data_IF_456277559113
#
_entry.id   IF_456277559113
#
_cell.length_a   1.000
_cell.length_b   1.000
_cell.length_c   1.000
_cell.angle_alpha   90.00
_cell.angle_beta   90.00
_cell.angle_gamma   90.00
#
_symmetry.space_group_name_H-M   'P 1'
#
loop_
_entity.id
_entity.type
_entity.pdbx_description
1 polymer ?
#
# COMPACT_ATOMS: atom_id res chain seq x y z
N UNK A 1 10.45 18.90 -24.40
CA UNK A 1 9.98 18.02 -23.08
C UNK A 1 9.98 16.65 -22.94
N UNK A 2 10.79 16.49 -21.36
CA UNK A 2 10.95 15.11 -21.39
C UNK A 2 9.79 14.35 -20.63
N UNK A 3 9.20 13.56 -21.01
CA UNK A 3 8.14 12.87 -20.19
C UNK A 3 8.68 11.89 -19.26
N UNK A 4 8.27 12.24 -17.78
CA UNK A 4 8.30 11.93 -16.40
C UNK A 4 8.64 10.13 -16.65
N UNK A 5 9.68 10.20 -15.59
CA UNK A 5 9.98 8.68 -15.50
C UNK A 5 9.20 8.24 -14.38
N UNK A 6 8.01 7.50 -14.58
CA UNK A 6 6.96 6.70 -13.42
C UNK A 6 7.70 5.64 -13.00
N UNK A 7 7.79 5.36 -11.91
CA UNK A 7 8.18 3.67 -11.55
C UNK A 7 6.25 3.06 -11.29
N UNK A 8 6.39 1.98 -11.65
CA UNK A 8 5.40 1.22 -11.85
C UNK A 8 4.92 0.75 -10.03
N UNK A 9 3.91 1.20 -9.36
CA UNK A 9 3.94 -0.30 -8.36
C UNK A 9 2.27 -0.67 -8.39
N UNK A 10 2.07 -1.26 -7.14
CA UNK A 10 0.65 -1.98 -7.20
C UNK A 10 0.79 -2.38 -5.33
N UNK A 11 -0.25 -1.55 -5.05
CA UNK A 11 -0.47 -1.96 -4.07
C UNK A 11 -1.69 -2.38 -3.37
N UNK A 12 -2.07 -3.45 -2.24
CA UNK A 12 -3.27 -4.13 -1.39
C UNK A 12 -4.30 -3.10 -0.74
N UNK A 13 -5.14 -2.55 -0.63
CA UNK A 13 -5.76 -2.62 0.54
C UNK A 13 -6.69 -3.46 0.92
N UNK A 14 -5.63 -4.12 2.17
CA UNK A 14 -6.14 -5.15 3.00
C UNK A 14 -7.43 -4.84 4.05
N UNK A 15 -8.20 -5.61 4.19
CA UNK A 15 -9.87 -5.14 4.73
C UNK A 15 -9.73 -6.83 5.39
N UNK A 16 -9.95 -6.75 6.68
CA UNK A 16 -10.33 -7.88 7.20
C UNK A 16 -12.00 -8.20 7.42
N UNK A 17 -12.54 -9.21 8.00
CA UNK A 17 -14.14 -8.93 8.65
C UNK A 17 -14.59 -8.07 9.60
N UNK A 18 -13.74 -7.70 10.32
CA UNK A 18 -13.76 -6.24 11.36
C UNK A 18 -13.48 -5.02 10.86
N UNK A 19 -13.67 -4.87 9.45
CA UNK A 19 -13.14 -3.99 9.07
C UNK A 19 -11.79 -3.20 9.26
N UNK A 20 -11.34 -3.74 9.86
CA UNK A 20 -9.70 -3.22 10.12
C UNK A 20 -8.48 -3.31 8.80
N UNK A 21 -7.53 -2.39 8.10
CA UNK A 21 -6.91 -1.92 6.82
C UNK A 21 -5.55 -2.69 7.95
N UNK A 22 -4.83 -3.26 7.00
CA UNK A 22 -3.59 -3.44 7.33
C UNK A 22 -2.17 -2.76 6.50
N UNK A 23 -1.29 -1.95 7.48
CA UNK A 23 -0.56 -0.97 6.73
C UNK A 23 0.51 -1.45 6.99
N UNK A 24 1.61 -0.86 6.52
CA UNK A 24 3.00 -1.01 6.92
C UNK A 24 3.45 0.01 7.42
N UNK A 25 4.46 0.65 7.84
CA UNK A 25 5.43 1.84 8.12
C UNK A 25 6.67 1.37 7.62
N UNK A 26 6.67 2.56 6.76
CA UNK A 26 8.41 3.31 6.20
C UNK A 26 8.78 4.28 7.54
N UNK A 27 10.14 4.18 7.71
CA UNK A 27 10.59 4.88 8.56
C UNK A 27 11.83 5.51 7.50
N UNK A 28 11.85 6.86 7.64
CA UNK A 28 12.70 7.96 6.87
C UNK A 28 13.98 8.30 7.21
N UNK A 29 13.79 8.03 8.57
CA UNK A 29 14.63 8.96 9.64
C UNK A 29 14.00 9.86 10.59
N UNK A 30 13.68 11.18 9.93
CA UNK A 30 13.31 11.77 10.82
C UNK A 30 11.73 12.10 10.24
N UNK A 31 11.13 10.67 9.91
CA UNK A 31 9.25 11.12 9.93
C UNK A 31 8.93 9.48 9.42
N UNK A 32 7.88 9.03 9.94
CA UNK A 32 7.46 7.68 9.38
C UNK A 32 6.01 8.04 8.78
N UNK A 33 5.53 6.96 8.35
CA UNK A 33 4.86 7.00 7.12
C UNK A 33 4.40 6.09 7.18
N UNK A 34 3.14 5.57 6.80
CA UNK A 34 1.93 4.50 6.93
C UNK A 34 1.34 4.57 5.88
N UNK A 35 1.46 3.34 5.17
CA UNK A 35 0.43 3.22 3.91
C UNK A 35 0.23 1.64 3.58
N UNK A 36 -0.23 1.31 2.51
CA UNK A 36 -1.28 0.30 2.09
C UNK A 36 0.34 -0.62 1.74
N UNK A 37 -0.05 -2.06 1.88
CA UNK A 37 1.75 -3.10 1.64
C UNK A 37 1.51 -3.01 0.28
N UNK A 38 2.56 -3.35 -0.50
CA UNK A 38 2.69 -3.56 -1.67
C UNK A 38 3.79 -3.06 -2.47
N UNK A 39 4.59 -2.86 -3.52
CA UNK A 39 5.96 -1.64 -3.82
C UNK A 39 5.71 -1.86 -5.43
N UNK A 40 7.11 -1.34 -6.07
CA UNK A 40 7.21 -1.27 -7.45
C UNK A 40 7.47 -2.83 -7.82
N UNK A 41 6.77 -2.43 -9.67
CA UNK A 41 5.93 -3.81 -10.48
C UNK A 41 7.53 -4.25 -10.91
N UNK A 42 8.07 -5.47 -10.70
CA UNK A 42 9.25 -5.85 -11.53
C UNK A 42 9.16 -5.63 -13.29
N UNK A 43 10.12 -5.97 -13.69
CA UNK A 43 9.82 -5.93 -14.80
C UNK A 43 9.23 -7.25 -15.21
N UNK A 44 8.45 -7.67 -16.19
CA UNK A 44 7.65 -8.99 -16.69
C UNK A 44 6.85 -9.33 -15.54
N UNK A 45 6.60 -8.62 -14.71
CA UNK A 45 5.85 -8.69 -13.66
C UNK A 45 3.93 -8.25 -13.69
N UNK A 46 3.01 -8.58 -14.13
CA UNK A 46 1.89 -8.39 -13.90
C UNK A 46 1.31 -7.81 -12.66
N UNK A 47 0.48 -6.85 -12.71
CA UNK A 47 -0.02 -5.96 -11.09
C UNK A 47 0.00 -7.08 -9.92
N UNK A 48 -1.50 -7.85 -10.50
CA UNK A 48 -1.49 -9.45 -9.31
C UNK A 48 -0.18 -10.13 -9.02
N UNK A 49 0.77 -10.29 -9.81
CA UNK A 49 2.17 -10.92 -9.94
C UNK A 49 2.70 -10.07 -8.45
N UNK A 50 2.84 -8.58 -8.84
CA UNK A 50 3.75 -7.80 -7.80
C UNK A 50 2.62 -7.85 -6.63
N UNK A 51 1.65 -7.79 -6.75
CA UNK A 51 0.99 -7.67 -5.38
C UNK A 51 1.00 -8.87 -4.24
N UNK A 52 1.17 -10.15 -5.22
CA UNK A 52 1.10 -11.27 -4.76
C UNK A 52 2.74 -11.61 -3.46
N UNK A 53 3.57 -11.07 -4.67
CA UNK A 53 4.55 -11.39 -3.92
C UNK A 53 5.35 -10.68 -2.66
N UNK A 54 4.59 -9.07 -3.05
CA UNK A 54 4.65 -8.02 -1.65
C UNK A 54 3.78 -8.69 -0.55
N UNK A 55 2.30 -8.77 -0.97
CA UNK A 55 2.42 -9.27 0.03
C UNK A 55 2.86 -10.33 1.14
N UNK A 56 2.97 -11.48 0.27
CA UNK A 56 4.12 -12.59 1.03
C UNK A 56 5.42 -12.16 1.70
N UNK A 57 5.91 -11.12 1.20
CA UNK A 57 7.01 -10.93 1.82
C UNK A 57 7.05 -10.22 2.67
N UNK A 58 5.80 -9.06 2.71
CA UNK A 58 5.72 -8.05 3.65
C UNK A 58 5.00 -8.46 4.92
N UNK A 59 4.12 -9.66 4.91
CA UNK A 59 2.47 -9.81 6.17
C UNK A 59 2.16 -10.87 5.76
N UNK A 60 3.09 -11.66 5.02
CA UNK A 60 2.95 -13.71 4.77
C UNK A 60 1.95 -13.56 4.45
N UNK A 61 0.75 -13.22 3.75
CA UNK A 61 0.21 -13.07 3.08
C UNK A 61 -0.11 -14.39 1.65
N UNK A 62 -0.19 -15.29 1.57
CA UNK A 62 0.08 -16.29 0.38
C UNK A 62 -1.36 -16.15 -0.50
N UNK A 63 -2.05 -16.70 -0.03
CA UNK A 63 -3.88 -17.01 -0.17
C UNK A 63 -4.31 -15.81 -0.03
N UNK A 64 -4.94 -14.91 -1.38
CA UNK A 64 -6.65 -14.75 -1.40
C UNK A 64 -6.78 -14.01 -2.92
N UNK A 65 -8.18 -13.59 -2.57
CA UNK A 65 -8.54 -13.38 -4.07
C UNK A 65 -8.23 -11.71 -4.26
N UNK A 66 -7.89 -11.64 -5.74
CA UNK A 66 -7.67 -9.80 -5.81
C UNK A 66 -8.76 -9.38 -6.61
N UNK A 67 -9.37 -8.41 -5.63
CA UNK A 67 -10.43 -7.45 -5.82
C UNK A 67 -10.26 -6.42 -6.73
N UNK A 68 -11.33 -5.71 -6.86
CA UNK A 68 -11.18 -4.85 -8.05
C UNK A 68 -10.14 -3.40 -7.70
N UNK A 69 -10.06 -2.76 -8.65
CA UNK A 69 -8.87 -2.07 -8.46
C UNK A 69 -9.86 -0.38 -8.05
N UNK A 70 -9.35 0.16 -6.95
CA UNK A 70 -10.06 1.11 -6.00
C UNK A 70 -9.25 2.34 -6.21
N UNK A 71 -8.11 2.56 -6.30
CA UNK A 71 -7.69 4.06 -6.39
C UNK A 71 -6.21 4.13 -6.70
N UNK A 72 -5.68 4.90 -7.44
CA UNK A 72 -4.73 5.46 -8.25
C UNK A 72 -3.88 6.90 -7.72
N UNK A 73 -2.68 6.44 -7.95
CA UNK A 73 -1.83 8.03 -6.99
C UNK A 73 -0.83 7.93 -8.11
N UNK A 74 -0.34 9.12 -8.14
CA UNK A 74 1.08 9.44 -8.89
C UNK A 74 1.67 10.68 -7.83
N UNK A 75 2.53 10.03 -7.36
CA UNK A 75 3.50 11.35 -6.97
C UNK A 75 4.87 11.46 -7.54
N UNK A 76 5.28 12.65 -7.81
CA UNK A 76 6.23 13.43 -8.61
C UNK A 76 7.36 13.80 -7.53
N UNK A 77 8.59 12.69 -7.15
CA UNK A 77 9.46 12.76 -6.32
C UNK A 77 10.67 11.96 -6.95
N UNK A 78 11.46 12.34 -6.28
CA UNK A 78 12.68 11.59 -7.55
C UNK A 78 12.96 10.23 -6.44
N UNK A 79 13.31 8.85 -6.80
CA UNK A 79 13.26 7.69 -6.57
C UNK A 79 14.22 7.21 -6.86
N UNK A 80 15.13 6.09 -5.94
CA UNK A 80 15.72 5.28 -6.47
C UNK A 80 17.45 6.00 -7.30
N UNK A 81 17.80 7.06 -6.31
CA UNK A 81 18.99 7.54 -6.52
C UNK A 81 18.81 8.40 -8.08
N UNK A 82 17.67 9.09 -8.31
CA UNK A 82 17.21 9.66 -9.46
C UNK A 82 17.11 8.95 -10.90
N UNK A 83 16.80 7.25 -10.75
CA UNK A 83 16.80 6.61 -11.76
C UNK A 83 15.18 6.70 -11.91
N UNK A 84 14.10 7.43 -11.17
CA UNK A 84 12.53 7.74 -11.47
C UNK A 84 12.66 9.31 -10.89
N UNK A 85 11.16 9.62 -11.73
CA UNK A 85 10.85 11.25 -11.13
C UNK A 85 9.56 11.12 -10.33
N UNK A 86 9.53 9.72 -10.24
CA UNK A 86 8.33 9.83 -9.14
C UNK A 86 7.53 8.36 -9.27
N UNK A 87 6.20 7.92 -9.14
CA UNK A 87 5.83 7.15 -8.80
C UNK A 87 4.11 6.73 -9.18
N UNK A 88 3.62 5.44 -10.15
CA UNK A 88 2.23 5.66 -10.28
C UNK A 88 1.94 4.70 -8.88
N UNK A 89 0.75 4.52 -8.62
CA UNK A 89 0.34 3.36 -7.86
C UNK A 89 -1.14 3.28 -8.14
N UNK A 90 -1.26 1.60 -8.26
CA UNK A 90 -2.32 0.85 -8.21
C UNK A 90 -2.76 0.24 -7.52
N UNK A 91 -3.88 0.90 -6.49
CA UNK A 91 -4.18 -0.06 -5.37
C UNK A 91 -5.86 -0.58 -5.78
N UNK A 92 -5.90 -2.00 -5.03
CA UNK A 92 -6.56 -3.27 -5.44
C UNK A 92 -7.07 -4.03 -3.61
N UNK A 93 -8.09 -3.84 -3.90
CA UNK A 93 -9.05 -4.61 -2.81
C UNK A 93 -8.80 -5.86 -2.16
N UNK A 94 -8.05 -6.36 -1.12
CA UNK A 94 -8.41 -7.47 -1.23
C UNK A 94 -8.69 -7.50 0.28
N UNK A 95 -9.77 -8.64 0.05
CA UNK A 95 -10.95 -9.07 1.37
C UNK A 95 -10.36 -10.46 1.98
N UNK A 96 -10.18 -10.41 3.35
CA UNK A 96 -9.49 -11.26 3.95
C UNK A 96 -9.98 -12.00 5.36
N UNK A 97 -9.79 -12.88 6.04
CA UNK A 97 -9.99 -13.21 7.44
C UNK A 97 -8.65 -12.79 8.10
N UNK A 98 -8.75 -11.88 9.12
CA UNK A 98 -7.63 -11.55 10.12
C UNK A 98 -7.10 -12.79 10.12
N UNK A 99 -5.38 -12.37 9.91
CA UNK A 99 -3.94 -12.77 10.54
C UNK A 99 -3.42 -12.30 10.87
N UNK A 100 -2.23 -13.21 11.71
CA UNK A 100 -1.15 -12.69 12.51
C UNK A 100 -0.25 -11.92 11.19
N UNK A 101 0.25 -10.82 11.38
CA UNK A 101 1.08 -11.33 9.82
C UNK A 101 2.80 -11.39 10.30
N UNK A 102 2.97 -11.92 9.43
CA UNK A 102 4.27 -12.81 9.28
C UNK A 102 5.05 -12.83 8.37
N UNK A 103 6.19 -11.47 7.99
CA UNK A 103 6.66 -11.20 6.74
C UNK A 103 7.52 -12.48 6.63
N UNK A 104 7.61 -13.05 4.83
CA UNK A 104 8.65 -13.99 4.51
C UNK A 104 9.84 -12.89 4.32
N UNK A 105 10.27 -12.15 4.33
CA UNK A 105 11.42 -11.49 4.16
C UNK A 105 11.55 -10.77 5.43
N UNK A 106 13.08 -11.26 6.13
CA UNK A 106 13.72 -11.03 7.66
C UNK A 106 13.34 -9.19 7.70
N UNK A 107 13.46 -9.12 9.01
CA UNK A 107 13.45 -7.64 9.29
C UNK A 107 14.24 -6.69 8.52
N UNK A 108 15.47 -7.43 8.72
CA UNK A 108 16.96 -6.89 8.09
C UNK A 108 16.63 -6.66 6.60
N UNK A 109 16.04 -7.24 6.13
CA UNK A 109 16.06 -7.21 4.71
C UNK A 109 14.88 -6.07 4.22
N UNK A 110 13.25 -5.80 5.22
CA UNK A 110 12.66 -4.92 5.47
C UNK A 110 13.01 -3.56 5.40
N UNK A 111 13.95 -3.58 6.69
CA UNK A 111 14.64 -2.19 7.01
C UNK A 111 15.55 -1.67 5.77
N UNK A 112 15.69 -2.39 5.11
CA UNK A 112 16.86 -2.54 3.43
C UNK A 112 16.04 -1.36 2.65
N UNK A 113 14.45 -1.31 2.52
CA UNK A 113 13.58 -0.77 1.95
C UNK A 113 12.63 0.05 3.10
N UNK A 114 13.21 0.35 4.14
CA UNK A 114 12.95 1.16 5.23
C UNK A 114 11.47 0.45 5.99
N UNK A 115 10.68 -0.38 5.66
CA UNK A 115 10.29 -0.75 5.99
C UNK A 115 10.13 -1.89 7.74
N UNK A 116 9.68 -0.78 8.82
CA UNK A 116 9.76 -1.00 10.01
C UNK A 116 8.86 -1.44 10.93
N UNK A 117 7.71 -1.68 10.45
CA UNK A 117 6.19 -2.01 11.04
C UNK A 117 4.96 -2.84 10.46
N UNK A 118 4.51 -3.46 10.53
CA UNK A 118 3.24 -3.98 9.78
C UNK A 118 1.92 -4.20 10.84
N UNK A 119 0.83 -3.60 10.66
CA UNK A 119 0.21 -4.18 11.46
C UNK A 119 -1.78 -3.55 11.12
N UNK A 120 -2.50 -3.98 11.71
CA UNK A 120 -3.89 -3.97 11.37
C UNK A 120 -4.50 -2.54 12.38
N UNK A 121 -5.52 -1.68 11.86
CA UNK A 121 -5.69 -0.91 12.21
C UNK A 121 -7.30 -0.37 11.90
N UNK A 122 -7.98 -0.45 12.87
CA UNK A 122 -9.46 0.00 12.91
C UNK A 122 -9.31 1.47 12.18
N UNK A 123 -11.00 1.61 12.07
CA UNK A 123 -11.36 3.13 11.33
C UNK A 123 -10.89 3.80 12.22
N UNK A 124 -11.28 3.75 13.93
CA UNK A 124 -11.41 4.81 14.66
C UNK A 124 -10.16 5.51 15.05
N UNK A 125 -9.20 4.09 15.05
CA UNK A 125 -7.96 4.18 15.37
C UNK A 125 -7.26 5.12 14.07
N UNK A 126 -7.39 5.05 12.74
CA UNK A 126 -6.68 5.79 11.99
C UNK A 126 -7.37 7.06 11.73
N UNK A 127 -8.71 7.63 12.18
CA UNK A 127 -9.33 8.80 12.39
C UNK A 127 -9.02 9.48 13.31
N UNK A 128 -8.14 9.09 14.46
CA UNK A 128 -7.68 9.71 15.67
C UNK A 128 -6.37 9.74 15.18
N UNK A 129 -5.53 8.70 14.51
CA UNK A 129 -4.05 9.30 14.64
C UNK A 129 -3.40 10.63 14.42
N UNK A 130 -2.64 10.65 14.43
CA UNK A 130 -1.52 12.29 14.30
C UNK A 130 -0.55 11.60 13.25
N UNK A 131 -0.13 10.75 13.13
CA UNK A 131 0.56 10.56 11.88
C UNK A 131 0.56 10.52 10.34
N UNK A 132 1.76 10.46 9.63
CA UNK A 132 1.17 10.60 8.25
C UNK A 132 1.11 9.72 7.47
N UNK A 133 0.27 9.31 6.96
CA UNK A 133 -0.55 8.36 6.13
C UNK A 133 -0.06 9.05 4.36
N UNK A 134 0.42 7.41 3.62
CA UNK A 134 0.61 7.93 2.15
C UNK A 134 -0.53 6.88 1.31
N UNK A 135 -1.59 7.48 0.57
CA UNK A 135 -1.91 8.67 0.41
C UNK A 135 -2.62 9.53 1.77
N UNK A 136 -2.03 10.84 1.94
CA UNK A 136 -2.91 11.44 2.88
C UNK A 136 -3.78 11.55 3.73
N UNK A 137 -5.25 10.97 2.36
CA UNK A 137 -6.29 10.97 2.64
C UNK A 137 -7.00 9.50 3.20
N UNK A 138 -5.54 8.79 3.21
CA UNK A 138 -6.17 7.48 3.57
C UNK A 138 -7.07 7.00 3.99
N UNK A 139 -7.00 7.46 5.40
CA UNK A 139 -8.41 6.79 6.33
C UNK A 139 -9.33 7.35 5.91
N UNK A 140 -10.04 8.32 5.05
CA UNK A 140 -11.30 9.04 4.64
C UNK A 140 -11.80 7.90 3.25
N UNK A 141 -10.51 7.48 3.08
CA UNK A 141 -10.62 6.56 1.79
C UNK A 141 -10.90 5.29 2.21
N UNK A 142 -10.50 4.41 3.22
CA UNK A 142 -10.35 3.45 3.85
C UNK A 142 -12.07 3.39 4.18
N UNK A 143 -12.73 4.54 5.08
CA UNK A 143 -13.37 4.76 5.65
C UNK A 143 -14.81 4.50 4.69
N UNK A 144 -14.71 5.24 3.11
CA UNK A 144 -15.46 5.21 2.27
C UNK A 144 -15.37 4.14 1.97
N UNK A 145 -14.60 3.02 1.71
CA UNK A 145 -14.33 2.22 1.00
C UNK A 145 -15.52 0.89 2.19
N UNK A 146 -14.92 0.73 2.69
CA UNK A 146 -15.94 -0.28 4.02
C UNK A 146 -17.41 0.22 3.51
N UNK A 147 -17.61 1.56 4.12
CA UNK A 147 -19.24 2.21 4.43
C UNK A 147 -19.84 1.93 2.74
N UNK A 148 -19.43 2.03 1.64
CA UNK A 148 -20.13 2.60 0.44
C UNK A 148 -19.44 1.30 -0.62
N UNK A 149 -18.42 0.42 -0.21
CA UNK A 149 -18.32 -0.68 -1.33
C UNK A 149 -16.87 -0.33 -1.95
N UNK A 150 -16.45 -0.83 -3.30
CA UNK A 150 -15.40 -0.51 -4.29
C UNK A 150 -16.52 0.45 -5.00
N UNK A 151 -15.51 1.82 -5.80
CA UNK A 151 -15.95 2.44 -6.34
C UNK A 151 -16.03 1.88 -7.44
N UNK A 152 -17.32 2.78 -8.66
CA UNK A 152 -17.09 1.97 -9.87
C UNK A 152 -16.00 2.09 -11.08
N UNK A 153 -15.26 3.43 -11.01
CA UNK A 153 -14.33 3.95 -11.68
C UNK A 153 -13.18 4.13 -10.47
N UNK A 154 -11.99 3.74 -10.49
CA UNK A 154 -11.21 4.04 -9.49
C UNK A 154 -10.78 5.56 -9.13
N UNK A 155 -10.88 6.20 -7.86
CA UNK A 155 -10.60 6.89 -7.20
C UNK A 155 -8.95 7.70 -7.67
N UNK A 156 -8.63 8.97 -7.72
CA UNK A 156 -7.76 9.25 -7.98
C UNK A 156 -7.14 9.19 -5.95
N UNK A 157 -6.44 9.01 -5.70
CA UNK A 157 -6.30 9.03 -4.15
C UNK A 157 -5.40 10.45 -3.84
N UNK A 158 -4.57 11.12 -4.91
CA UNK A 158 -3.71 12.45 -4.56
C UNK A 158 -2.42 11.83 -3.74
N UNK A 159 -2.09 12.73 -3.21
CA UNK A 159 -0.67 12.68 -2.77
C UNK A 159 -0.60 12.56 -1.29
#
# INVERSE_FOLDING_TARGET
MSELRLRPAARAVVIDEEDRTLLVRFDFGDRFVWAAPGGGIEDDETDEQAIRRELLEEAGLGEFELGPMVWTRTHVVPLGHGRWDGQTEWYYLVRTPAFDPEPRLSWAELRAENMTAVCWWTLDELEAAETEFAPRRLPSLVRSLVEEGPPAQPIDAGV
#
